data_IF_469723219754
#
_entry.id   IF_469723219754
#
_cell.length_a   1.000
_cell.length_b   1.000
_cell.length_c   1.000
_cell.angle_alpha   90.00
_cell.angle_beta   90.00
_cell.angle_gamma   90.00
#
_symmetry.space_group_name_H-M   'P 1'
#
loop_
_entity.id
_entity.type
_entity.pdbx_description
1 polymer ?
#
# COMPACT_ATOMS: atom_id res chain seq x y z
N UNK A 1 -17.64 45.72 -21.20
CA UNK A 1 -17.43 44.24 -21.90
C UNK A 1 -16.54 43.17 -21.28
N UNK A 2 -18.00 42.37 -21.65
CA UNK A 2 -17.43 41.08 -20.93
C UNK A 2 -16.41 40.23 -21.44
N UNK A 3 -15.72 40.42 -22.62
CA UNK A 3 -14.79 39.57 -23.17
C UNK A 3 -13.59 39.75 -22.46
N UNK A 4 -13.37 40.91 -22.39
CA UNK A 4 -11.43 41.27 -21.65
C UNK A 4 -11.86 40.74 -20.37
N UNK A 5 -12.49 40.85 -19.58
CA UNK A 5 -12.54 39.89 -18.26
C UNK A 5 -12.78 38.93 -17.97
N UNK A 6 -13.12 38.12 -19.50
CA UNK A 6 -13.06 36.57 -19.21
C UNK A 6 -11.36 36.44 -19.42
N UNK A 7 -10.71 37.06 -20.07
CA UNK A 7 -9.28 37.00 -20.94
C UNK A 7 -8.30 37.35 -19.86
N UNK A 8 -8.31 38.25 -18.68
CA UNK A 8 -7.83 38.67 -17.55
C UNK A 8 -7.90 37.59 -16.74
N UNK A 9 -8.91 36.92 -16.53
CA UNK A 9 -9.36 35.59 -15.04
C UNK A 9 -8.42 34.29 -15.64
N UNK A 10 -8.41 33.89 -17.00
CA UNK A 10 -7.89 33.03 -17.36
C UNK A 10 -6.39 33.33 -17.51
N UNK A 11 -5.94 34.42 -17.90
CA UNK A 11 -4.82 34.59 -17.65
C UNK A 11 -3.94 34.88 -16.08
N UNK A 12 -4.75 35.74 -15.63
CA UNK A 12 -3.99 35.41 -14.14
C UNK A 12 -4.33 34.02 -13.19
N UNK A 13 -5.35 33.28 -13.89
CA UNK A 13 -5.68 31.87 -13.21
C UNK A 13 -4.69 31.11 -13.43
N UNK A 14 -4.12 31.16 -14.65
CA UNK A 14 -2.82 30.78 -15.41
C UNK A 14 -1.43 30.76 -14.93
N UNK A 15 -1.41 31.85 -14.80
CA UNK A 15 -0.14 31.94 -14.06
C UNK A 15 0.14 32.12 -12.33
N UNK A 16 -1.17 32.22 -11.38
CA UNK A 16 -1.32 31.62 -10.10
C UNK A 16 -1.03 30.36 -10.36
N UNK A 17 -1.55 29.63 -10.84
CA UNK A 17 -1.57 27.73 -10.89
C UNK A 17 0.04 27.40 -11.89
N UNK A 18 0.30 27.91 -12.67
CA UNK A 18 1.28 27.91 -13.12
C UNK A 18 2.55 28.04 -12.22
N UNK A 19 3.06 28.86 -11.00
CA UNK A 19 3.81 29.28 -9.82
C UNK A 19 3.33 28.31 -9.24
N UNK A 20 2.74 27.73 -8.76
CA UNK A 20 1.99 27.13 -7.70
C UNK A 20 2.72 25.39 -8.05
N UNK A 21 2.58 25.16 -9.28
CA UNK A 21 2.61 23.86 -9.48
C UNK A 21 4.36 23.77 -9.94
N UNK A 22 5.15 25.04 -10.51
CA UNK A 22 6.19 25.43 -10.45
C UNK A 22 7.38 24.91 -9.19
N UNK A 23 7.12 25.91 -8.33
CA UNK A 23 7.16 25.54 -6.66
C UNK A 23 7.28 24.54 -6.15
N UNK A 24 5.83 23.83 -6.29
CA UNK A 24 5.92 22.48 -5.73
C UNK A 24 7.10 21.14 -6.24
N UNK A 25 6.47 21.33 -7.90
CA UNK A 25 7.32 20.51 -8.41
C UNK A 25 9.01 20.51 -8.29
N UNK A 26 9.22 22.18 -8.18
CA UNK A 26 10.66 22.16 -7.73
C UNK A 26 10.93 21.73 -6.36
N UNK A 27 10.04 21.94 -5.47
CA UNK A 27 10.13 21.10 -4.19
C UNK A 27 10.39 19.78 -3.87
N UNK A 28 9.23 18.78 -4.63
CA UNK A 28 9.38 17.65 -5.55
C UNK A 28 11.11 17.27 -5.64
N UNK A 29 10.78 17.62 -6.48
CA UNK A 29 12.61 17.67 -7.07
C UNK A 29 13.99 17.83 -6.43
N UNK A 30 13.82 19.14 -5.11
CA UNK A 30 14.44 18.80 -4.40
C UNK A 30 14.45 17.88 -3.15
N UNK A 31 13.58 17.64 -2.74
CA UNK A 31 13.38 16.12 -2.02
C UNK A 31 13.65 14.85 -2.70
N UNK A 32 13.95 14.59 -3.80
CA UNK A 32 14.36 13.51 -4.87
C UNK A 32 15.94 13.68 -4.56
N UNK A 33 16.18 14.68 -4.94
CA UNK A 33 17.56 15.07 -5.18
C UNK A 33 18.72 14.87 -4.06
N UNK A 34 18.33 15.64 -2.86
CA UNK A 34 18.87 15.22 -1.68
C UNK A 34 19.10 14.18 -0.75
N UNK A 35 18.43 12.52 -1.79
CA UNK A 35 18.16 11.32 -1.40
C UNK A 35 18.61 10.55 -2.53
N UNK A 36 20.14 10.54 -2.72
CA UNK A 36 20.59 10.03 -3.75
C UNK A 36 20.86 8.55 -3.92
N UNK A 37 19.97 7.49 -3.54
CA UNK A 37 19.77 6.35 -3.21
C UNK A 37 18.94 5.40 -3.62
N UNK A 38 17.65 5.90 -3.94
CA UNK A 38 16.16 5.54 -4.21
C UNK A 38 15.17 5.27 -5.29
N UNK A 39 15.81 6.24 -6.49
CA UNK A 39 15.12 5.84 -7.98
C UNK A 39 15.18 4.53 -8.28
N UNK A 40 15.72 4.18 -7.71
CA UNK A 40 15.44 2.54 -9.10
C UNK A 40 14.70 1.24 -7.91
N UNK A 41 13.82 1.78 -6.89
CA UNK A 41 13.07 0.85 -5.90
C UNK A 41 12.09 1.59 -5.21
N UNK A 42 10.82 1.81 -6.38
CA UNK A 42 9.64 2.03 -5.90
C UNK A 42 9.42 2.15 -4.41
N UNK A 43 9.91 0.54 -4.31
CA UNK A 43 9.18 -0.22 -2.84
C UNK A 43 9.50 0.97 -2.05
N UNK A 44 10.54 2.36 -1.64
CA UNK A 44 11.12 2.85 -0.92
C UNK A 44 10.83 3.74 -0.59
N UNK A 45 9.61 4.38 -1.45
CA UNK A 45 9.03 6.01 -1.60
C UNK A 45 7.91 5.85 -0.25
N UNK A 46 7.27 4.77 -0.38
CA UNK A 46 6.19 5.26 0.90
C UNK A 46 7.13 4.59 2.30
N UNK A 47 7.92 3.54 2.22
CA UNK A 47 8.66 2.72 3.24
C UNK A 47 9.44 3.79 4.02
N UNK A 48 10.32 4.57 3.40
CA UNK A 48 11.14 5.88 4.38
C UNK A 48 10.15 6.31 5.06
N UNK A 49 8.72 6.97 4.69
CA UNK A 49 7.95 8.00 5.87
C UNK A 49 7.67 7.00 6.88
N UNK A 50 7.70 5.79 6.84
CA UNK A 50 6.86 4.74 8.14
C UNK A 50 8.03 5.14 9.11
N UNK A 51 8.34 5.96 9.85
CA UNK A 51 9.40 6.26 10.62
C UNK A 51 8.55 6.48 12.01
N UNK A 52 7.07 6.41 12.09
CA UNK A 52 6.45 6.36 13.27
C UNK A 52 6.62 4.31 14.31
N UNK A 53 5.85 5.10 15.19
CA UNK A 53 6.17 3.78 16.19
C UNK A 53 4.69 2.43 15.77
N UNK A 54 3.55 3.51 14.87
CA UNK A 54 2.40 2.65 14.46
C UNK A 54 2.31 1.84 13.92
N UNK A 55 1.26 0.68 14.13
CA UNK A 55 1.46 -0.45 13.41
C UNK A 55 0.98 -0.53 11.56
N UNK A 56 0.85 0.36 11.57
CA UNK A 56 0.74 1.12 9.80
C UNK A 56 2.03 1.04 9.21
N UNK A 57 3.09 1.71 10.19
CA UNK A 57 4.43 1.81 9.92
C UNK A 57 5.27 1.08 9.82
N UNK A 58 4.50 0.04 10.93
CA UNK A 58 5.71 -0.82 11.63
C UNK A 58 5.98 -2.24 9.99
N UNK A 59 4.65 -2.58 9.72
CA UNK A 59 3.60 -3.23 8.61
C UNK A 59 4.67 -3.11 7.50
N UNK A 60 4.65 -1.69 7.02
CA UNK A 60 5.08 -0.71 6.15
C UNK A 60 6.73 -1.33 5.75
N UNK A 61 7.28 -1.08 6.63
CA UNK A 61 8.32 -1.22 7.02
C UNK A 61 8.98 -2.94 6.52
N UNK A 62 8.26 -3.89 7.73
CA UNK A 62 8.45 -5.17 7.39
C UNK A 62 8.03 -5.71 5.51
N UNK A 63 7.12 -5.36 5.12
CA UNK A 63 6.86 -6.12 4.01
C UNK A 63 7.35 -4.79 2.84
N UNK A 64 8.38 -3.87 2.90
CA UNK A 64 9.18 -2.42 2.25
C UNK A 64 7.65 -2.36 1.42
N UNK A 65 6.58 -2.51 1.49
CA UNK A 65 5.45 -1.45 0.74
C UNK A 65 4.41 -1.18 1.87
N UNK A 66 3.55 0.00 1.58
CA UNK A 66 2.45 0.51 2.08
C UNK A 66 0.99 -0.13 1.99
N UNK A 67 0.18 -0.05 2.20
CA UNK A 67 -0.98 -0.85 1.71
C UNK A 67 -1.39 -0.54 0.48
N UNK A 68 -1.31 0.66 0.64
CA UNK A 68 -1.72 1.38 -0.83
C UNK A 68 -1.41 0.31 -2.21
N UNK A 69 -0.04 0.23 -2.02
CA UNK A 69 0.56 -0.52 -3.13
C UNK A 69 0.27 -1.68 -3.39
N UNK A 70 -0.01 -2.59 -2.36
CA UNK A 70 -0.43 -3.74 -1.86
C UNK A 70 -2.13 -4.20 -2.72
N UNK A 71 -2.88 -2.71 -2.57
CA UNK A 71 -4.05 -3.43 -3.24
C UNK A 71 -3.92 -2.80 -4.67
N UNK A 72 -3.00 -2.13 -5.36
CA UNK A 72 -2.52 -1.69 -6.06
C UNK A 72 -1.85 -3.20 -7.15
N UNK A 73 -0.95 -3.29 -6.56
CA UNK A 73 -0.27 -4.84 -7.36
C UNK A 73 -1.12 -6.34 -7.53
N UNK A 74 -2.42 -5.86 -6.46
CA UNK A 74 -2.98 -7.39 -6.33
C UNK A 74 -4.31 -6.77 -7.24
N UNK A 75 -4.42 -5.64 -7.90
CA UNK A 75 -5.64 -5.07 -8.68
C UNK A 75 -6.86 -5.26 -7.43
N UNK A 76 -6.99 -5.06 -5.99
CA UNK A 76 -7.87 -5.28 -5.35
C UNK A 76 -8.51 -3.90 -4.55
N UNK A 77 -9.63 -3.77 -4.56
CA UNK A 77 -9.98 -2.18 -3.65
C UNK A 77 -9.91 -2.58 -1.98
N UNK A 78 -9.74 -1.44 -1.63
CA UNK A 78 -9.87 -1.69 0.07
C UNK A 78 -11.02 -2.09 0.63
N UNK A 79 -10.99 -2.99 1.39
CA UNK A 79 -12.19 -3.70 2.23
C UNK A 79 -12.43 -4.79 1.30
N UNK A 80 -11.84 -5.22 0.56
CA UNK A 80 -12.33 -6.56 -0.45
C UNK A 80 -11.87 -7.37 0.69
N UNK A 81 -13.11 -8.63 0.45
CA UNK A 81 -12.70 -10.35 1.62
C UNK A 81 -11.76 -10.63 1.01
N UNK A 82 -10.60 -11.26 2.21
CA UNK A 82 -9.34 -12.28 1.62
C UNK A 82 -9.58 -13.12 0.71
N UNK A 83 -11.05 -13.54 0.32
CA UNK A 83 -11.07 -14.91 -0.73
C UNK A 83 -10.40 -13.88 -2.17
N UNK A 84 -11.11 -12.74 -2.08
CA UNK A 84 -11.05 -12.28 -3.28
C UNK A 84 -9.29 -11.86 -3.81
N UNK A 85 -8.92 -11.39 -2.55
CA UNK A 85 -7.20 -11.19 -2.51
C UNK A 85 -6.39 -12.37 -3.46
N UNK A 86 -6.96 -13.28 -2.36
CA UNK A 86 -5.99 -14.47 -2.60
C UNK A 86 -6.23 -15.15 -4.41
N UNK A 87 -7.25 -15.06 -4.23
CA UNK A 87 -7.81 -15.26 -5.88
C UNK A 87 -6.79 -14.30 -7.20
N UNK A 88 -6.58 -13.14 -6.66
CA UNK A 88 -6.29 -12.42 -7.49
C UNK A 88 -4.53 -12.60 -7.53
N UNK A 89 -3.99 -12.90 -6.31
CA UNK A 89 -2.96 -13.28 -5.97
C UNK A 89 -2.38 -14.46 -6.70
N UNK A 90 -3.16 -15.68 -6.38
CA UNK A 90 -3.06 -16.83 -7.35
C UNK A 90 -3.01 -16.10 -8.82
N UNK A 91 -3.88 -15.82 -9.39
CA UNK A 91 -3.74 -15.18 -10.92
C UNK A 91 -2.67 -14.85 -11.02
N UNK A 92 -2.35 -13.55 -10.65
CA UNK A 92 -1.07 -13.02 -10.53
C UNK A 92 0.42 -13.87 -10.50
N UNK A 93 0.48 -14.43 -10.12
CA UNK A 93 1.64 -15.06 -9.12
C UNK A 93 1.69 -16.54 -10.45
N UNK A 94 0.74 -17.15 -11.20
CA UNK A 94 0.86 -18.31 -12.08
C UNK A 94 0.98 -17.52 -13.15
N UNK A 95 0.34 -15.90 -13.92
CA UNK A 95 0.76 -15.61 -14.74
C UNK A 95 2.38 -14.89 -15.10
N UNK A 96 2.68 -14.98 -13.68
CA UNK A 96 4.28 -14.10 -13.89
C UNK A 96 4.82 -15.23 -13.16
N UNK A 97 5.04 -17.07 -13.13
CA UNK A 97 5.70 -17.68 -12.72
C UNK A 97 6.58 -18.20 -13.48
N UNK A 98 7.68 -18.56 -13.30
CA UNK A 98 8.54 -19.40 -14.49
C UNK A 98 8.05 -20.34 -15.83
N UNK A 99 8.02 -19.71 -16.71
CA UNK A 99 7.31 -20.89 -17.58
C UNK A 99 8.41 -21.65 -17.45
N UNK A 100 8.09 -22.80 -17.62
CA UNK A 100 8.79 -24.22 -18.42
C UNK A 100 9.76 -23.76 -19.38
N UNK A 101 10.67 -23.56 -19.99
CA UNK A 101 11.31 -23.62 -20.95
C UNK A 101 11.07 -24.80 -21.95
N UNK A 102 10.54 -24.78 -23.00
CA UNK A 102 11.18 -25.70 -23.36
C UNK A 102 12.62 -26.26 -23.48
N UNK A 103 11.98 -27.43 -23.08
CA UNK A 103 13.86 -28.03 -22.67
C UNK A 103 14.51 -27.38 -23.63
N UNK A 104 15.82 -26.97 -23.16
CA UNK A 104 17.32 -26.78 -23.95
C UNK A 104 17.51 -28.16 -24.92
N UNK A 105 16.96 -28.50 -26.12
CA UNK A 105 17.22 -29.40 -27.03
C UNK A 105 19.01 -29.37 -26.95
N UNK A 106 19.57 -30.43 -25.88
CA UNK A 106 21.03 -30.62 -25.38
C UNK A 106 21.57 -31.09 -26.98
N UNK A 107 22.72 -30.53 -26.80
CA UNK A 107 23.84 -30.74 -28.02
C UNK A 107 24.10 -29.62 -29.43
N UNK A 108 24.87 -28.80 -28.97
CA UNK A 108 25.25 -27.99 -30.30
C UNK A 108 25.98 -27.17 -29.95
N UNK A 109 27.50 -27.36 -29.64
CA UNK A 109 28.58 -26.05 -29.38
C UNK A 109 28.52 -25.35 -30.74
N UNK A 110 27.94 -23.87 -30.62
CA UNK A 110 28.16 -22.79 -30.74
C UNK A 110 28.72 -21.56 -29.73
N UNK A 111 30.03 -21.01 -29.54
CA UNK A 111 30.44 -20.03 -28.68
C UNK A 111 29.90 -19.44 -29.50
N UNK A 112 29.00 -18.20 -28.72
CA UNK A 112 29.28 -17.22 -28.87
C UNK A 112 27.67 -16.09 -28.89
N UNK A 113 26.69 -16.97 -28.21
CA UNK A 113 25.40 -16.16 -27.93
C UNK A 113 24.39 -16.40 -26.60
N UNK A 114 24.57 -15.06 -26.08
CA UNK A 114 24.28 -15.13 -24.44
C UNK A 114 23.01 -16.09 -24.37
N UNK A 115 22.62 -16.55 -23.86
CA UNK A 115 21.23 -17.64 -23.10
C UNK A 115 20.40 -16.14 -23.73
N UNK A 116 19.17 -16.65 -23.85
CA UNK A 116 18.16 -15.67 -23.55
C UNK A 116 17.29 -15.67 -22.29
N UNK A 117 17.42 -14.38 -21.77
CA UNK A 117 17.48 -14.12 -20.21
C UNK A 117 16.17 -14.84 -19.84
N UNK A 118 15.62 -15.10 -18.76
CA UNK A 118 14.32 -16.19 -18.18
C UNK A 118 12.95 -14.81 -18.64
N UNK A 119 12.14 -15.64 -19.52
CA UNK A 119 10.80 -15.24 -19.41
C UNK A 119 10.14 -14.77 -18.16
N UNK A 120 10.72 -15.02 -17.00
CA UNK A 120 9.83 -15.05 -16.13
C UNK A 120 10.48 -13.64 -14.82
N UNK A 121 10.10 -12.87 -14.32
CA UNK A 121 10.62 -12.02 -13.35
C UNK A 121 10.26 -12.18 -11.87
N UNK A 122 11.89 -12.73 -11.31
CA UNK A 122 11.54 -12.75 -9.67
C UNK A 122 11.68 -11.49 -9.08
N UNK A 123 11.63 -10.47 -9.20
CA UNK A 123 10.71 -9.19 -8.72
C UNK A 123 9.93 -8.95 -8.57
N UNK A 124 9.13 -9.62 -9.97
CA UNK A 124 7.39 -9.44 -9.73
C UNK A 124 6.55 -10.59 -9.12
N UNK A 125 7.19 -11.48 -8.91
CA UNK A 125 6.67 -12.50 -8.01
C UNK A 125 7.01 -12.32 -6.54
N UNK A 126 8.11 -11.78 -6.13
CA UNK A 126 8.45 -11.04 -4.51
C UNK A 126 7.46 -10.13 -4.33
N UNK A 127 7.21 -9.45 -5.35
CA UNK A 127 6.12 -8.34 -5.35
C UNK A 127 4.82 -8.41 -4.86
N UNK A 128 4.23 -9.66 -5.45
CA UNK A 128 2.77 -10.37 -5.49
C UNK A 128 2.45 -11.05 -4.20
N UNK A 129 3.52 -11.56 -3.40
CA UNK A 129 3.89 -12.24 -2.18
C UNK A 129 3.88 -11.46 -1.16
N UNK A 130 4.60 -10.15 -1.57
CA UNK A 130 4.63 -9.16 -0.19
C UNK A 130 3.57 -8.44 0.06
N UNK A 131 2.88 -8.31 -1.37
CA UNK A 131 1.50 -7.55 -1.04
C UNK A 131 0.39 -8.38 -0.59
N UNK A 132 0.13 -9.69 -1.10
CA UNK A 132 -0.45 -10.45 -0.08
C UNK A 132 -0.41 -10.69 1.39
N UNK A 133 0.97 -10.75 1.44
CA UNK A 133 0.91 -10.77 2.95
C UNK A 133 0.70 -9.34 3.65
N UNK A 134 1.15 -8.41 3.25
CA UNK A 134 0.91 -7.06 3.90
C UNK A 134 -0.61 -6.82 4.21
N UNK A 135 -1.30 -7.71 3.12
CA UNK A 135 -2.95 -7.32 3.34
C UNK A 135 -3.19 -8.34 4.11
N UNK A 136 -2.83 -9.37 4.89
CA UNK A 136 -3.53 -10.67 5.64
C UNK A 136 -2.88 -10.13 7.09
N UNK A 137 -1.74 -9.49 7.09
CA UNK A 137 -1.48 -8.70 8.53
C UNK A 137 -2.12 -7.49 8.97
N UNK A 138 -3.07 -6.66 7.82
CA UNK A 138 -3.83 -5.57 7.92
C UNK A 138 -4.91 -6.28 8.90
N UNK A 139 -5.68 -7.08 7.72
CA UNK A 139 -6.63 -7.78 8.24
C UNK A 139 -6.68 -8.74 9.41
N UNK A 140 -5.65 -8.85 9.85
CA UNK A 140 -5.14 -10.04 10.98
C UNK A 140 -5.31 -8.98 12.22
N UNK A 141 -4.89 -8.00 12.52
CA UNK A 141 -5.11 -6.50 13.17
C UNK A 141 -6.05 -6.03 13.94
N UNK A 142 -6.73 -5.80 12.48
CA UNK A 142 -8.02 -5.41 12.30
C UNK A 142 -9.22 -6.18 13.02
N UNK A 143 -8.91 -7.77 12.90
CA UNK A 143 -9.52 -8.99 13.54
C UNK A 143 -9.23 -8.83 15.29
N UNK A 144 -7.98 -8.74 15.38
CA UNK A 144 -7.40 -8.49 16.69
C UNK A 144 -8.43 -7.39 18.33
N UNK A 145 -8.10 -6.18 17.06
CA UNK A 145 -8.50 -5.40 17.47
C UNK A 145 -10.30 -5.34 17.71
N UNK A 146 -11.15 -6.01 16.99
CA UNK A 146 -12.30 -6.25 16.86
C UNK A 146 -12.83 -6.91 17.86
N UNK A 147 -11.70 -8.56 18.12
CA UNK A 147 -12.04 -8.75 19.26
C UNK A 147 -11.74 -8.96 21.02
N UNK A 148 -10.71 -7.78 20.70
CA UNK A 148 -10.15 -7.31 22.36
C UNK A 148 -12.03 -6.35 22.86
N UNK A 149 -12.15 -5.54 21.72
CA UNK A 149 -13.33 -4.57 22.45
C UNK A 149 -14.62 -5.72 22.52
N UNK A 150 -14.54 -6.50 22.65
CA UNK A 150 -15.78 -7.76 23.23
C UNK A 150 -15.79 -8.39 23.95
N UNK A 151 -14.35 -8.34 24.81
CA UNK A 151 -14.10 -8.83 26.16
C UNK A 151 -14.09 -7.74 27.17
N UNK A 152 -14.23 -6.10 26.93
CA UNK A 152 -14.37 -5.38 27.60
C UNK A 152 -15.88 -4.22 27.86
N UNK A 153 -16.94 -5.96 27.55
CA UNK A 153 -17.81 -5.35 28.10
C UNK A 153 -18.37 -5.98 29.69
N UNK A 154 -18.02 -5.42 31.19
CA UNK A 154 -17.92 -6.20 32.29
C UNK A 154 -19.75 -5.85 32.58
N UNK A 155 -20.75 -6.93 32.63
CA UNK A 155 -21.80 -6.61 32.85
C UNK A 155 -21.71 -5.56 34.36
N UNK A 156 -22.43 -4.67 33.72
CA UNK A 156 -22.58 -3.95 35.20
C UNK A 156 -24.06 -4.50 35.89
N UNK A 157 -24.13 -5.58 36.53
CA UNK A 157 -25.20 -6.18 37.40
C UNK A 157 -26.33 -5.22 37.66
N UNK A 158 -27.42 -5.99 37.30
CA UNK A 158 -28.66 -5.57 38.15
C UNK A 158 -28.83 -4.96 39.10
N UNK A 159 -28.73 -4.26 40.05
CA UNK A 159 -29.39 -4.07 41.33
C UNK A 159 -31.02 -3.30 41.33
N UNK A 160 -32.14 -4.12 41.22
CA UNK A 160 -33.58 -3.21 41.72
C UNK A 160 -33.32 -2.31 43.25
N UNK A 161 -34.28 -2.37 43.42
CA UNK A 161 -34.12 -1.13 44.66
C UNK A 161 -34.15 -1.04 46.39
N UNK A 162 -33.90 -0.79 46.68
CA UNK A 162 -33.55 -0.36 48.19
C UNK A 162 -32.91 0.75 48.82
N UNK A 163 -33.96 2.04 48.80
CA UNK A 163 -33.85 2.81 49.55
C UNK A 163 -33.99 2.79 51.18
N UNK A 164 -33.22 2.76 52.00
CA UNK A 164 -33.41 3.54 53.58
C UNK A 164 -34.24 4.11 53.60
N UNK A 165 -35.20 3.97 54.77
CA UNK A 165 -35.87 5.01 55.22
C UNK A 165 -35.17 5.50 56.23
N UNK A 166 -34.45 7.03 56.10
CA UNK A 166 -33.28 7.89 57.72
C UNK A 166 -35.06 8.34 58.30
N UNK A 167 -34.91 8.03 59.57
CA UNK A 167 -35.65 8.93 60.67
C UNK A 167 -34.61 9.75 61.00
N UNK A 168 -34.66 10.76 61.47
CA UNK A 168 -34.59 11.25 63.16
C UNK A 168 -34.92 12.79 63.16
N UNK A 169 -35.95 12.80 64.47
CA UNK A 169 -35.96 14.32 64.73
C UNK A 169 -37.01 15.96 63.93
#
# INVERSE_FOLDING_TARGET
>A
SAPKIIIQILVTGAQIFGKALFEAGKQAVKNAKHNPQGALGSDVAGVRNATSGSLADKLTREHRMTLDEAHLILNVKRGEGLENVLKSYEHLFKVNSPKPTPESVASGARAGKQPAPPAHSHYLQSKVIRARERIEAETRIAQEDSGSTTRIRPELSERGPGGPTTGTS
#
